data_IF_043224425928
#
_entry.id   IF_043224425928
#
_cell.length_a   1.000
_cell.length_b   1.000
_cell.length_c   1.000
_cell.angle_alpha   90.00
_cell.angle_beta   90.00
_cell.angle_gamma   90.00
#
_symmetry.space_group_name_H-M   'P 1'
#
loop_
_entity.id
_entity.type
_entity.pdbx_description
1 polymer ?
#
# COMPACT_ATOMS: atom_id res chain seq x y z
N UNK A 1 12.69 -19.30 20.34
CA UNK A 1 12.17 -18.75 18.87
C UNK A 1 11.54 -17.51 18.69
N UNK A 2 12.07 -16.88 18.46
CA UNK A 2 11.33 -15.29 17.52
C UNK A 2 10.94 -16.33 16.28
N UNK A 3 9.61 -15.79 16.33
CA UNK A 3 8.19 -16.03 15.29
C UNK A 3 8.34 -14.88 14.35
N UNK A 4 8.84 -15.26 13.33
CA UNK A 4 9.14 -13.78 12.38
C UNK A 4 8.09 -13.47 11.67
N UNK A 5 6.97 -13.95 11.78
CA UNK A 5 5.82 -13.75 11.03
C UNK A 5 4.85 -12.67 12.16
N UNK A 6 5.23 -12.82 13.58
CA UNK A 6 4.71 -12.37 14.76
C UNK A 6 4.72 -10.72 15.16
N UNK A 7 6.43 -11.08 14.32
CA UNK A 7 7.29 -9.60 14.50
C UNK A 7 7.14 -8.91 13.16
N UNK A 8 7.14 -9.69 12.32
CA UNK A 8 6.59 -9.09 10.46
C UNK A 8 4.61 -8.06 11.39
N UNK A 9 4.29 -8.87 11.46
CA UNK A 9 2.91 -8.65 11.80
C UNK A 9 2.53 -7.18 12.43
N UNK A 10 3.26 -7.07 14.13
CA UNK A 10 3.12 -6.11 14.73
C UNK A 10 3.95 -4.92 13.78
N UNK A 11 5.22 -5.11 13.46
CA UNK A 11 5.89 -3.78 12.38
C UNK A 11 4.32 -3.55 11.38
N UNK A 12 3.92 -4.04 11.01
CA UNK A 12 2.87 -3.94 10.13
C UNK A 12 1.63 -2.97 10.42
N UNK A 13 1.26 -3.54 11.85
CA UNK A 13 -0.24 -3.06 12.99
C UNK A 13 0.86 -1.15 12.77
N UNK A 14 1.59 -1.38 13.28
CA UNK A 14 2.04 0.20 13.68
C UNK A 14 2.62 1.02 12.07
N UNK A 15 2.72 0.42 11.21
CA UNK A 15 3.36 1.52 10.12
C UNK A 15 1.99 1.57 9.26
N UNK A 16 1.76 0.01 8.81
CA UNK A 16 0.24 0.27 7.87
C UNK A 16 -0.57 1.42 8.31
N UNK A 17 -1.19 1.59 9.30
CA UNK A 17 -2.39 2.82 9.52
C UNK A 17 -1.79 4.15 9.39
N UNK A 18 -0.30 4.47 9.45
CA UNK A 18 -0.23 5.68 9.45
C UNK A 18 0.07 5.53 7.70
N UNK A 19 0.33 5.12 6.75
CA UNK A 19 0.49 5.35 5.78
C UNK A 19 -1.32 5.21 5.00
N UNK A 20 -1.80 4.61 5.55
CA UNK A 20 -3.17 4.37 5.29
C UNK A 20 -4.05 5.89 5.13
N UNK A 21 -3.54 5.92 6.70
CA UNK A 21 -4.42 7.91 6.76
C UNK A 21 -3.65 9.08 6.22
N UNK A 22 -2.34 8.71 5.71
CA UNK A 22 -2.09 9.48 4.82
C UNK A 22 -2.51 9.56 3.02
N UNK A 23 -2.64 8.07 2.69
CA UNK A 23 -2.94 8.07 1.67
C UNK A 23 -4.72 8.72 1.73
N UNK A 24 -5.20 8.45 2.43
CA UNK A 24 -6.57 8.69 2.94
C UNK A 24 -7.02 10.10 2.71
N UNK A 25 -6.11 10.86 3.30
CA UNK A 25 -6.37 12.53 3.68
C UNK A 25 -6.21 12.67 2.11
N UNK A 26 -5.15 12.26 1.00
CA UNK A 26 -4.90 12.92 -0.48
C UNK A 26 -5.92 12.02 -1.04
N UNK A 27 -6.73 11.51 -0.94
CA UNK A 27 -7.96 10.69 -1.71
C UNK A 27 -8.98 12.25 -1.24
N UNK A 28 -8.97 12.29 -0.20
CA UNK A 28 -10.30 13.12 0.40
C UNK A 28 -10.01 14.69 0.00
N UNK A 29 -8.54 15.05 -0.33
CA UNK A 29 -8.51 16.62 -1.11
C UNK A 29 -8.40 16.01 -2.39
N UNK A 30 -8.71 15.45 -3.33
CA UNK A 30 -8.55 15.34 -4.56
C UNK A 30 -10.34 15.09 -4.54
N UNK A 31 -10.95 14.77 -3.69
CA UNK A 31 -12.68 15.38 -3.91
C UNK A 31 -12.83 16.39 -3.90
N UNK A 32 -12.72 16.92 -3.04
CA UNK A 32 -12.50 18.32 -2.81
C UNK A 32 -12.40 19.17 -3.91
N UNK A 33 -11.65 18.77 -4.35
CA UNK A 33 -10.70 19.71 -5.63
C UNK A 33 -11.72 19.50 -6.97
N UNK A 34 -12.82 18.71 -6.50
CA UNK A 34 -13.82 17.87 -7.38
C UNK A 34 -13.28 17.29 -8.87
N UNK A 35 -11.86 16.39 -8.60
CA UNK A 35 -11.41 15.37 -9.31
C UNK A 35 -12.56 14.29 -9.06
N UNK A 36 -12.69 13.45 -10.78
CA UNK A 36 -13.36 12.72 -11.09
C UNK A 36 -13.14 10.95 -9.75
N UNK A 37 -13.99 10.48 -8.70
CA UNK A 37 -13.57 9.53 -7.78
C UNK A 37 -12.78 8.32 -8.89
N UNK A 38 -13.42 8.04 -10.06
CA UNK A 38 -12.70 6.86 -10.21
C UNK A 38 -10.77 6.85 -10.41
N UNK A 39 -10.62 8.40 -10.82
CA UNK A 39 -9.50 8.86 -11.28
C UNK A 39 -8.44 9.01 -9.81
N UNK A 40 -9.47 9.92 -8.53
CA UNK A 40 -8.80 9.91 -7.35
C UNK A 40 -8.67 8.74 -7.23
N UNK A 41 -9.61 7.31 -7.41
CA UNK A 41 -9.48 6.14 -6.82
C UNK A 41 -8.20 5.19 -6.95
N UNK A 42 -7.86 5.33 -8.63
CA UNK A 42 -6.82 5.24 -9.44
C UNK A 42 -5.19 5.97 -8.43
N UNK A 43 -5.36 7.06 -7.78
CA UNK A 43 -4.02 7.84 -7.60
C UNK A 43 -4.20 7.33 -5.97
N UNK A 44 -4.83 6.99 -5.90
CA UNK A 44 -5.54 6.21 -3.94
C UNK A 44 -4.77 5.10 -3.97
N UNK A 45 -4.96 4.22 -5.36
CA UNK A 45 -4.78 3.31 -4.83
C UNK A 45 -3.19 2.70 -5.40
N UNK A 46 -2.82 3.62 -6.31
CA UNK A 46 -1.27 3.85 -6.55
C UNK A 46 -0.23 4.23 -5.73
N UNK A 47 -0.81 4.96 -4.86
CA UNK A 47 0.10 5.95 -3.73
C UNK A 47 0.03 4.98 -2.48
N UNK A 48 -0.96 4.90 -2.17
CA UNK A 48 -1.12 3.28 -0.99
C UNK A 48 -0.29 2.41 -1.85
N UNK A 49 -0.61 1.50 -2.77
CA UNK A 49 0.33 0.51 -2.71
C UNK A 49 1.66 0.69 -3.18
N UNK A 50 2.40 2.19 -3.52
CA UNK A 50 3.88 2.40 -3.69
C UNK A 50 4.44 2.38 -2.28
N UNK A 51 3.40 3.27 -1.60
CA UNK A 51 3.83 3.60 -0.10
C UNK A 51 4.03 2.27 0.54
N UNK A 52 3.13 0.98 0.46
CA UNK A 52 3.11 -0.08 0.99
C UNK A 52 4.52 -0.97 0.81
N UNK A 53 4.38 -1.16 -0.80
CA UNK A 53 5.83 -1.73 -1.60
C UNK A 53 6.89 -0.75 -1.21
N UNK A 54 7.55 0.47 -0.25
CA UNK A 54 8.69 0.79 -0.11
C UNK A 54 8.90 0.20 1.48
N UNK A 55 7.67 0.04 2.41
CA UNK A 55 7.61 -0.56 3.23
C UNK A 55 8.24 -1.90 3.76
N UNK A 56 7.66 -2.71 2.29
CA UNK A 56 8.19 -4.02 2.09
C UNK A 56 9.51 -4.15 1.45
N UNK A 57 9.97 -3.07 0.69
CA UNK A 57 10.80 -3.24 0.57
C UNK A 57 12.19 -3.08 2.11
N UNK A 58 11.94 -2.13 2.88
CA UNK A 58 12.36 -1.64 3.91
C UNK A 58 12.99 -2.54 4.98
N UNK A 59 11.84 -3.91 5.08
CA UNK A 59 11.35 -5.08 5.93
C UNK A 59 12.40 -6.24 5.30
N UNK A 60 12.55 -6.11 3.94
CA UNK A 60 12.97 -6.81 3.18
C UNK A 60 13.96 -8.08 3.64
N UNK A 61 15.53 -7.46 3.89
CA UNK A 61 16.49 -8.26 4.08
C UNK A 61 16.22 -9.29 5.61
N UNK A 62 15.17 -8.63 6.24
CA UNK A 62 14.88 -9.54 7.77
C UNK A 62 14.11 -10.54 7.79
N UNK A 63 12.72 -10.20 6.58
CA UNK A 63 11.85 -10.85 6.86
C UNK A 63 11.75 -12.27 5.17
N UNK A 64 12.36 -11.96 4.58
CA UNK A 64 12.85 -12.63 3.26
C UNK A 64 11.39 -13.73 3.13
N UNK A 65 12.43 -15.14 4.05
CA UNK A 65 11.65 -16.27 4.18
C UNK A 65 10.36 -15.80 5.01
N UNK A 66 9.92 -15.30 5.43
CA UNK A 66 8.61 -15.10 6.03
C UNK A 66 7.28 -15.38 5.18
N UNK A 67 6.46 -16.59 5.22
CA UNK A 67 5.12 -16.53 4.63
C UNK A 67 4.58 -15.31 3.92
N UNK A 68 4.30 -14.32 5.51
CA UNK A 68 3.89 -13.26 6.01
C UNK A 68 3.92 -12.53 4.81
N UNK A 69 4.97 -12.00 4.71
CA UNK A 69 5.77 -11.40 3.70
C UNK A 69 5.97 -11.33 2.08
N UNK A 70 5.46 -12.62 1.89
CA UNK A 70 5.85 -13.08 0.57
C UNK A 70 4.47 -12.91 -0.21
N UNK A 71 3.41 -13.11 0.87
CA UNK A 71 1.89 -13.04 0.41
C UNK A 71 1.56 -11.63 0.13
N UNK A 72 1.96 -10.43 1.48
CA UNK A 72 1.54 -9.34 1.68
C UNK A 72 2.77 -8.10 0.17
N UNK A 73 3.66 -8.66 -0.05
CA UNK A 73 4.61 -8.42 -1.44
C UNK A 73 3.57 -8.48 -2.72
N UNK A 74 2.32 -9.71 -2.54
CA UNK A 74 1.89 -10.12 -3.67
C UNK A 74 0.86 -8.75 -3.41
N UNK A 75 0.18 -8.76 -2.52
CA UNK A 75 -1.15 -7.67 -2.36
C UNK A 75 -0.87 -6.24 -2.77
N UNK A 76 0.53 -5.86 -1.93
CA UNK A 76 0.69 -4.53 -2.19
C UNK A 76 1.06 -4.33 -3.87
N UNK A 77 1.60 -5.65 -4.53
CA UNK A 77 2.10 -5.40 -6.21
C UNK A 77 1.25 -5.10 -6.45
N UNK A 78 0.08 -6.06 -6.37
CA UNK A 78 -1.53 -6.06 -7.13
C UNK A 78 -1.92 -4.58 -6.95
N UNK A 79 -2.20 -4.12 -5.64
CA UNK A 79 -2.96 -2.82 -5.47
C UNK A 79 -2.15 -1.94 -6.91
N UNK A 80 -0.92 -1.53 -5.92
CA UNK A 80 -0.31 -0.90 -6.75
C UNK A 80 -0.04 -0.66 -8.43
N UNK A 81 -0.57 -1.75 -9.23
CA UNK A 81 -0.85 -2.27 -10.67
C UNK A 81 -2.28 -1.90 -10.68
N UNK A 82 -3.40 -2.55 -9.86
CA UNK A 82 -4.53 -2.09 -9.91
C UNK A 82 -4.50 -0.43 -10.22
N UNK A 83 -4.16 0.37 -9.14
CA UNK A 83 -4.11 2.17 -8.96
C UNK A 83 -3.89 2.26 -10.57
N UNK A 84 -2.69 1.48 -11.26
CA UNK A 84 -1.68 2.66 -12.15
C UNK A 84 -3.05 1.67 -13.39
N UNK A 85 -3.06 0.67 -13.16
CA UNK A 85 -4.07 0.81 -14.18
C UNK A 85 -6.13 1.22 -14.81
N UNK A 86 -6.05 1.61 -13.24
CA UNK A 86 -7.31 2.45 -13.44
C UNK A 86 -7.39 3.81 -13.31
N UNK A 87 -5.91 4.60 -12.86
CA UNK A 87 -5.51 5.76 -13.74
C UNK A 87 -5.24 5.74 -15.13
N UNK A 88 -4.67 4.94 -15.92
CA UNK A 88 -4.87 5.43 -17.37
C UNK A 88 -6.49 5.05 -17.77
N UNK A 89 -7.34 4.07 -16.92
CA UNK A 89 -8.63 3.71 -17.53
C UNK A 89 -9.61 5.06 -17.22
N UNK A 90 -8.77 6.34 -16.75
CA UNK A 90 -9.63 7.22 -16.15
C UNK A 90 -9.45 8.56 -16.96
N UNK A 91 -7.87 8.54 -17.86
CA UNK A 91 -7.66 9.21 -18.91
C UNK A 91 -8.46 9.56 -20.24
#
# INVERSE_FOLDING_TARGET
>A
MVNMDKTLLRYYLFTIPHVTLFSGAIFGILILMGIDVKLATGIFAFLYGTLLMIISLIVREHFRESRLYKLSLLAFLTLLLAGAFIIILSI
#
